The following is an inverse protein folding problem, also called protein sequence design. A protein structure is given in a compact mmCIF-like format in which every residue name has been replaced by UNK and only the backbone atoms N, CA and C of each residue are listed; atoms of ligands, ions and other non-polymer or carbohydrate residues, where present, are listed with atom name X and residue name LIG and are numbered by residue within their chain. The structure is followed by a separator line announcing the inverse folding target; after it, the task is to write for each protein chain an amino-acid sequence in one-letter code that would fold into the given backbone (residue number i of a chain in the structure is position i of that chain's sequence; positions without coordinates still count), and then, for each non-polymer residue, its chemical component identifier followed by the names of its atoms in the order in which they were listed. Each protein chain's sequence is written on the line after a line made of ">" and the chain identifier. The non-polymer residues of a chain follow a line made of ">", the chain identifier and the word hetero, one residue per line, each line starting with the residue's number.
data_IF_593714557073
#
_entry.id   IF_593714557073
#
_cell.length_a   1.000
_cell.length_b   1.000
_cell.length_c   1.000
_cell.angle_alpha   90.00
_cell.angle_beta   90.00
_cell.angle_gamma   90.00
#
_symmetry.space_group_name_H-M   'P 1'
#
loop_
_entity.id
_entity.type
_entity.pdbx_description
1 polymer ?
#
# COMPACT_ATOMS: atom_id res chain seq x y z
N UNK A 1 21.33 -0.72 9.59
CA UNK A 1 21.02 0.10 8.76
C UNK A 1 20.30 1.16 9.38
N UNK A 2 20.52 2.70 9.46
CA UNK A 2 19.23 2.86 10.26
C UNK A 2 17.82 3.88 8.92
N UNK A 3 17.18 2.50 8.68
CA UNK A 3 16.46 3.03 7.46
C UNK A 3 14.62 3.17 8.16
N UNK A 4 14.90 4.33 8.59
CA UNK A 4 13.41 4.26 8.64
C UNK A 4 12.14 4.24 7.90
N UNK A 5 10.93 3.76 8.66
CA UNK A 5 9.91 3.38 7.78
C UNK A 5 8.62 3.37 8.01
N UNK A 6 7.39 3.78 7.23
CA UNK A 6 5.99 3.17 7.72
C UNK A 6 5.59 2.02 7.41
N UNK A 7 4.57 1.57 8.57
CA UNK A 7 3.72 0.48 7.74
C UNK A 7 2.56 0.44 7.25
N UNK A 8 2.40 -0.46 6.50
CA UNK A 8 1.20 -0.55 5.28
C UNK A 8 0.04 -1.51 5.86
N UNK A 9 -1.72 -0.65 6.60
CA UNK A 9 -2.73 -1.44 6.48
C UNK A 9 -3.21 -0.93 5.20
N UNK A 10 -3.85 -2.28 4.65
CA UNK A 10 -4.99 -2.03 3.23
C UNK A 10 -6.46 -3.14 3.44
N UNK A 11 -7.43 -2.45 3.75
CA UNK A 11 -8.78 -3.53 3.45
C UNK A 11 -9.70 -3.14 2.25
N UNK A 12 -9.64 -4.45 1.63
CA UNK A 12 -9.88 -4.40 0.40
C UNK A 12 -11.67 -5.21 1.29
N UNK A 13 -12.27 -4.52 0.13
CA UNK A 13 -14.00 -5.03 -0.28
C UNK A 13 -14.41 -5.28 -1.57
N UNK A 14 -15.16 -6.32 -1.32
CA UNK A 14 -15.92 -6.44 -2.61
C UNK A 14 -17.57 -6.20 -2.34
N UNK A 15 -18.00 -5.21 -3.23
CA UNK A 15 -19.31 -4.51 -2.74
C UNK A 15 -20.44 -5.14 -3.81
N UNK A 16 -21.47 -5.04 -3.22
CA UNK A 16 -22.95 -5.45 -4.14
C UNK A 16 -22.97 -4.07 -4.99
N UNK A 17 -23.19 -2.87 -4.32
CA UNK A 17 -22.98 -1.71 -4.99
C UNK A 17 -21.71 -0.87 -4.99
N UNK A 18 -21.59 0.00 -6.52
CA UNK A 18 -20.68 0.88 -6.78
C UNK A 18 -20.55 1.64 -5.28
N UNK A 19 -19.71 2.32 -4.77
CA UNK A 19 -19.09 3.66 -3.86
C UNK A 19 -19.48 4.24 -4.48
N UNK A 20 -18.52 4.78 -5.02
CA UNK A 20 -18.65 6.25 -5.97
C UNK A 20 -19.17 5.94 -7.02
N UNK A 21 -20.30 7.15 -6.89
CA UNK A 21 -21.38 7.07 -7.74
C UNK A 21 -21.14 8.24 -9.12
N UNK A 22 -20.01 9.04 -8.87
CA UNK A 22 -19.26 9.74 -9.79
C UNK A 22 -18.41 9.44 -10.76
N UNK A 23 -17.74 7.48 -10.52
CA UNK A 23 -16.72 7.24 -10.89
C UNK A 23 -15.48 7.63 -10.59
N UNK A 24 -15.45 7.75 -9.23
CA UNK A 24 -13.79 8.34 -9.20
C UNK A 24 -12.73 7.00 -8.65
N UNK A 25 -11.62 6.97 -9.08
CA UNK A 25 -11.22 5.49 -9.03
C UNK A 25 -10.18 5.93 -7.53
N UNK A 26 -9.89 7.22 -7.09
CA UNK A 26 -8.84 7.19 -5.94
C UNK A 26 -9.30 8.71 -5.54
N UNK A 27 -9.43 8.46 -3.69
CA UNK A 27 -9.65 9.65 -3.21
C UNK A 27 -8.47 9.69 -2.45
N UNK A 28 -7.99 11.23 -2.03
CA UNK A 28 -6.87 11.08 -0.98
C UNK A 28 -8.26 12.02 -0.08
N UNK A 29 -7.47 11.76 1.02
CA UNK A 29 -8.46 11.37 2.17
C UNK A 29 -7.93 12.68 3.36
N UNK A 30 -7.69 13.56 3.99
CA UNK A 30 -7.54 13.81 5.26
C UNK A 30 -7.71 13.24 6.56
N UNK A 31 -7.09 12.61 7.00
CA UNK A 31 -7.34 12.47 8.35
C UNK A 31 -7.94 13.43 9.47
N UNK A 32 -7.13 14.61 9.05
CA UNK A 32 -7.78 15.52 9.93
C UNK A 32 -9.70 16.04 10.07
N UNK A 33 -10.52 14.82 8.66
CA UNK A 33 -11.40 15.51 8.33
C UNK A 33 -12.34 13.81 9.18
N UNK A 34 -11.62 13.10 9.94
CA UNK A 34 -11.78 11.98 10.70
C UNK A 34 -12.61 10.89 10.23
N UNK A 35 -11.21 10.57 9.03
CA UNK A 35 -11.47 9.10 8.52
C UNK A 35 -10.55 8.70 8.93
N UNK A 36 -10.17 7.32 8.97
CA UNK A 36 -9.83 6.24 9.32
C UNK A 36 -8.91 5.37 8.25
N UNK A 37 -8.39 6.31 7.28
CA UNK A 37 -7.33 5.77 6.01
C UNK A 37 -7.32 6.74 5.63
N UNK A 38 -5.75 6.92 4.21
CA UNK A 38 -5.86 8.01 3.88
C UNK A 38 -6.50 7.59 2.62
N UNK A 39 -6.26 7.03 2.02
CA UNK A 39 -6.89 6.27 0.36
C UNK A 39 -8.10 5.64 0.40
N UNK A 40 -9.07 6.22 -0.40
CA UNK A 40 -9.86 4.91 -1.15
C UNK A 40 -9.91 4.80 -2.55
N UNK A 41 -9.82 3.65 -2.78
CA UNK A 41 -10.02 3.36 -4.15
C UNK A 41 -10.44 2.59 -4.97
N UNK A 42 -11.87 3.03 -5.40
CA UNK A 42 -12.46 1.92 -6.13
C UNK A 42 -12.03 1.64 -7.81
N UNK A 43 -11.18 0.33 -7.43
CA UNK A 43 -10.69 -0.07 -8.84
C UNK A 43 -11.81 -0.73 -9.76
N UNK A 44 -12.06 -0.95 -9.26
CA UNK A 44 -14.12 -1.21 -10.81
C UNK A 44 -14.29 -0.02 -11.24
N UNK A 45 -13.81 1.21 -11.01
CA UNK A 45 -14.20 1.98 -11.76
C UNK A 45 -12.98 2.72 -13.13
N UNK A 46 -11.82 1.86 -12.99
CA UNK A 46 -10.79 1.62 -13.60
C UNK A 46 -10.76 0.30 -14.84
N UNK A 47 -11.23 -0.60 -13.77
CA UNK A 47 -11.00 -1.67 -14.65
C UNK A 47 -12.80 -2.54 -14.31
N UNK A 48 -13.49 -3.07 -15.75
CA UNK A 48 -15.03 -3.65 -15.60
C UNK A 48 -15.35 -4.59 -14.15
N UNK A 49 -16.05 -4.47 -14.17
CA UNK A 49 -16.81 -5.15 -13.11
C UNK A 49 -16.88 -6.92 -13.23
N UNK A 50 -17.21 -7.18 -14.98
CA UNK A 50 -16.82 -8.47 -14.99
C UNK A 50 -15.89 -9.47 -14.82
N UNK A 51 -14.66 -8.51 -14.91
CA UNK A 51 -13.36 -9.34 -14.29
C UNK A 51 -13.41 -9.96 -12.95
N UNK A 52 -14.14 -9.30 -11.91
CA UNK A 52 -14.67 -9.52 -10.78
C UNK A 52 -15.84 -10.12 -10.17
N UNK A 53 -16.17 -10.93 -11.53
CA UNK A 53 -18.07 -11.47 -10.74
C UNK A 53 -19.01 -10.35 -10.53
N UNK A 54 -18.88 -9.29 -11.59
CA UNK A 54 -20.17 -8.17 -11.10
C UNK A 54 -19.90 -7.16 -9.94
N UNK A 55 -18.78 -7.80 -8.99
CA UNK A 55 -18.74 -7.15 -8.06
C UNK A 55 -18.08 -5.98 -7.68
N UNK A 56 -18.08 -4.78 -7.32
CA UNK A 56 -17.54 -3.50 -6.87
C UNK A 56 -16.48 -3.76 -6.40
N UNK A 57 -15.09 -3.48 -6.31
CA UNK A 57 -13.48 -3.73 -5.83
C UNK A 57 -13.43 -2.22 -5.05
N UNK A 58 -13.19 -2.13 -3.62
CA UNK A 58 -12.56 -1.05 -2.63
C UNK A 58 -11.64 -1.13 -2.26
N UNK A 59 -10.40 -0.61 -2.20
CA UNK A 59 -9.46 -0.78 -1.19
C UNK A 59 -9.54 0.65 -0.19
N UNK A 60 -9.43 0.13 0.90
CA UNK A 60 -8.87 1.42 1.79
C UNK A 60 -7.70 1.07 2.65
N UNK A 61 -6.62 2.31 2.23
CA UNK A 61 -5.26 2.42 2.28
C UNK A 61 -4.85 3.19 3.42
N UNK A 62 -3.85 2.65 4.50
CA UNK A 62 -3.28 3.37 5.32
C UNK A 62 -1.92 3.22 5.62
N UNK A 63 -0.77 4.60 5.76
CA UNK A 63 0.15 4.27 6.03
C UNK A 63 0.50 4.74 7.76
N UNK A 64 1.43 4.04 8.24
CA UNK A 64 0.94 3.94 9.99
C UNK A 64 2.48 4.08 10.57
N UNK A 65 2.47 4.63 11.67
CA UNK A 65 3.61 3.95 12.58
C UNK A 65 3.85 2.13 12.49
N UNK A 66 4.71 1.55 12.52
CA UNK A 66 4.76 0.12 12.60
C UNK A 66 4.46 -0.24 14.68
N UNK A 67 3.67 0.66 15.11
CA UNK A 67 3.28 0.11 16.39
C UNK A 67 1.67 0.41 16.42
N UNK A 68 1.05 1.30 15.86
CA UNK A 68 -0.12 1.53 15.64
C UNK A 68 -0.97 0.29 15.61
N UNK A 69 -2.09 0.32 16.59
CA UNK A 69 -3.33 -0.70 16.88
C UNK A 69 -3.33 -1.60 15.93
N UNK A 70 -3.71 -0.66 14.67
CA UNK A 70 -4.61 -1.24 13.39
C UNK A 70 -3.41 -2.46 12.94
N UNK A 71 -2.06 -2.38 13.57
CA UNK A 71 -0.98 -3.62 12.78
C UNK A 71 -1.82 -5.23 13.85
N UNK A 72 -2.48 -4.49 14.99
CA UNK A 72 -3.27 -5.90 16.00
C UNK A 72 -4.32 -6.29 15.66
N UNK A 73 -5.36 -5.56 15.33
CA UNK A 73 -6.50 -6.09 15.34
C UNK A 73 -7.21 -6.88 14.23
N UNK A 74 -7.83 -7.31 14.81
CA UNK A 74 -8.95 -8.23 13.67
C UNK A 74 -9.24 -7.50 12.27
N UNK A 75 -9.60 -8.38 11.41
CA UNK A 75 -10.00 -7.87 10.58
C UNK A 75 -11.79 -7.13 10.76
N UNK A 76 -12.59 -7.89 11.55
CA UNK A 76 -13.65 -7.21 11.79
C UNK A 76 -13.68 -6.04 12.92
N UNK A 77 -12.27 -6.04 13.52
CA UNK A 77 -12.48 -4.76 14.24
C UNK A 77 -12.23 -3.96 13.26
N UNK A 78 -10.78 -3.89 12.35
CA UNK A 78 -10.59 -2.79 11.01
C UNK A 78 -12.12 -1.71 10.53
N UNK A 79 -13.03 -3.62 10.08
CA UNK A 79 -13.98 -2.98 9.83
C UNK A 79 -15.08 -2.14 10.31
N UNK A 80 -15.31 -2.37 11.62
CA UNK A 80 -16.16 -1.96 12.54
C UNK A 80 -15.55 -0.29 12.50
N UNK A 81 -14.01 0.09 12.35
CA UNK A 81 -12.90 1.39 12.38
C UNK A 81 -14.04 1.70 10.72
N UNK A 82 -14.02 0.85 9.84
CA UNK A 82 -13.39 1.48 8.38
C UNK A 82 -15.21 1.81 7.42
N UNK A 83 -16.19 1.12 7.97
CA UNK A 83 -17.41 1.05 7.14
C UNK A 83 -17.92 2.58 7.87
N UNK A 84 -18.17 2.46 8.69
CA UNK A 84 -18.97 3.92 9.02
C UNK A 84 -18.81 5.23 8.75
N UNK A 85 -17.63 5.53 7.86
CA UNK A 85 -16.94 6.56 7.40
C UNK A 85 -17.99 6.20 5.71
N UNK A 86 -17.90 5.01 5.32
CA UNK A 86 -18.37 4.59 3.84
C UNK A 86 -19.76 5.53 3.09
N UNK A 87 -20.63 6.00 4.30
CA UNK A 87 -21.35 6.49 3.67
C UNK A 87 -21.48 8.41 3.02
N UNK A 88 -20.17 8.71 3.51
CA UNK A 88 -19.96 10.08 3.39
C UNK A 88 -19.44 10.10 1.55
N UNK A 89 -19.12 9.17 1.36
CA UNK A 89 -18.91 9.04 -0.15
C UNK A 89 -20.22 8.33 -0.75
N UNK A 90 -21.13 7.36 -0.44
CA UNK A 90 -21.97 6.98 -1.16
C UNK A 90 -23.37 7.20 0.15
N UNK A 91 -24.23 8.05 0.08
CA UNK A 91 -25.30 8.08 1.75
C UNK A 91 -26.04 6.58 1.69
N UNK A 92 -26.47 6.02 0.09
CA UNK A 92 -26.91 4.76 0.37
C UNK A 92 -25.83 3.52 0.97
N UNK A 93 -24.77 3.47 1.37
CA UNK A 93 -24.35 2.73 1.57
C UNK A 93 -24.69 1.97 3.13
N UNK A 94 -24.60 0.71 2.69
CA UNK A 94 -24.48 -0.20 4.27
C UNK A 94 -23.89 -0.88 4.26
N UNK A 95 -24.40 -1.58 5.77
CA UNK A 95 -22.76 -2.38 5.86
C UNK A 95 -22.86 -3.72 4.87
N UNK A 96 -24.48 -4.21 4.99
CA UNK A 96 -24.47 -5.39 4.13
C UNK A 96 -24.33 -5.83 2.45
N UNK A 97 -23.95 -4.11 2.08
CA UNK A 97 -22.81 -4.31 0.56
C UNK A 97 -22.25 -4.66 0.57
N UNK A 98 -21.44 -5.18 1.72
CA UNK A 98 -20.11 -5.86 1.91
C UNK A 98 -20.34 -7.61 1.57
N UNK A 99 -19.70 -8.09 0.51
CA UNK A 99 -20.16 -9.26 0.25
C UNK A 99 -19.17 -10.18 1.07
N UNK A 100 -17.44 -9.34 0.15
CA UNK A 100 -16.27 -9.90 1.36
C UNK A 100 -14.88 -9.52 1.48
N UNK A 101 -14.44 -9.30 2.19
CA UNK A 101 -13.19 -8.28 3.03
C UNK A 101 -12.24 -9.13 2.99
N UNK A 102 -10.93 -8.30 3.01
CA UNK A 102 -9.74 -9.04 3.37
C UNK A 102 -8.83 -7.82 3.25
N UNK A 103 -8.21 -7.99 4.65
CA UNK A 103 -7.18 -7.66 5.52
C UNK A 103 -5.67 -7.61 5.53
N UNK A 104 -4.66 -6.60 4.78
CA UNK A 104 -3.26 -7.02 4.19
C UNK A 104 -2.63 -6.21 5.49
N UNK A 105 -1.58 -6.48 5.56
CA UNK A 105 -0.59 -5.52 6.94
C UNK A 105 0.78 -5.95 6.38
N UNK A 106 1.99 -4.81 6.68
CA UNK A 106 3.19 -5.18 6.23
C UNK A 106 3.43 -3.87 7.79
N UNK A 107 4.39 -3.88 8.48
CA UNK A 107 5.32 -3.04 9.29
C UNK A 107 6.21 -2.59 8.27
N UNK A 108 6.74 -2.65 7.28
CA UNK A 108 7.92 -2.37 6.58
C UNK A 108 7.16 -1.83 5.16
N UNK A 109 6.75 -0.87 5.11
CA UNK A 109 6.56 -0.89 3.39
C UNK A 109 6.72 1.05 2.93
N UNK A 110 6.62 1.80 3.31
CA UNK A 110 7.44 3.05 3.00
C UNK A 110 8.80 3.53 3.76
N UNK A 111 9.58 3.85 2.88
CA UNK A 111 10.74 4.28 3.72
C UNK A 111 10.61 5.54 4.25
N UNK A 112 11.04 6.30 5.07
CA UNK A 112 10.84 7.70 5.21
C UNK A 112 12.30 8.17 5.40
N UNK A 113 12.35 9.21 3.88
CA UNK A 113 13.43 9.75 3.39
C UNK A 113 14.09 11.14 4.64
N UNK A 114 14.95 10.55 5.86
CA UNK A 114 15.08 12.02 6.53
C UNK A 114 16.03 12.89 6.21
N UNK A 115 16.90 14.19 6.94
CA UNK A 115 17.60 14.96 6.35
C UNK A 115 18.81 14.20 6.24
N UNK A 116 19.33 14.32 4.94
CA UNK A 116 20.77 13.71 4.62
C UNK A 116 20.34 12.22 3.77
N UNK A 117 19.64 11.83 4.09
CA UNK A 117 19.44 10.51 3.51
C UNK A 117 20.01 9.77 2.45
N UNK A 118 20.19 10.55 1.94
CA UNK A 118 21.66 10.29 0.41
C UNK A 118 22.65 9.35 1.45
N UNK A 119 23.17 9.75 2.40
CA UNK A 119 24.10 8.98 2.65
C UNK A 119 24.01 7.95 3.52
N UNK A 120 23.06 7.19 3.58
CA UNK A 120 22.03 6.22 4.43
C UNK A 120 22.01 5.17 3.58
N UNK A 121 22.00 5.23 2.14
CA UNK A 121 21.25 4.64 1.24
C UNK A 121 22.26 3.14 0.82
N UNK A 122 21.95 2.22 1.29
CA UNK A 122 22.66 1.32 1.43
C UNK A 122 22.99 0.56 -0.27
N UNK A 123 24.61 0.38 -0.18
CA UNK A 123 25.11 -0.87 -1.31
C UNK A 123 24.32 -1.62 -1.66
N UNK A 124 24.07 -1.84 -2.95
CA UNK A 124 23.71 -2.92 -3.16
C UNK A 124 24.77 -4.04 -3.42
N UNK A 125 26.21 -3.95 -3.57
CA UNK A 125 27.41 -4.69 -3.23
C UNK A 125 26.93 -5.19 -1.66
N UNK A 126 26.48 -6.50 -1.04
CA UNK A 126 27.29 -6.35 0.62
C UNK A 126 28.72 -6.45 1.31
N UNK A 127 28.92 -6.47 2.10
CA UNK A 127 30.11 -6.77 2.21
C UNK A 127 30.46 -8.71 2.55
N UNK A 128 29.53 -9.18 2.27
CA UNK A 128 29.83 -10.62 1.76
C UNK A 128 29.48 -11.08 1.00
N UNK A 129 30.50 -11.60 0.12
CA UNK A 129 30.72 -12.31 -0.57
C UNK A 129 29.69 -12.84 -1.56
N UNK A 130 29.33 -12.56 -2.85
CA UNK A 130 28.05 -13.11 -3.23
C UNK A 130 26.74 -12.81 -3.01
N UNK A 131 26.67 -12.03 -1.91
CA UNK A 131 25.30 -11.03 -1.44
C UNK A 131 25.15 -10.39 -1.40
N UNK A 132 24.06 -10.13 -2.62
CA UNK A 132 23.74 -8.30 -3.03
C UNK A 132 22.17 -8.63 -1.67
N UNK A 133 22.27 -6.92 -2.02
CA UNK A 133 20.78 -6.17 -1.32
C UNK A 133 20.34 -5.96 -2.50
N UNK A 134 18.67 -5.82 -2.91
CA UNK A 134 18.38 -4.79 -3.94
C UNK A 134 17.07 -4.61 -3.09
N UNK A 135 16.87 -3.76 -2.81
CA UNK A 135 15.29 -3.69 -1.89
C UNK A 135 14.79 -1.80 -2.45
N UNK A 136 13.71 -1.56 -1.89
CA UNK A 136 13.27 0.03 -1.76
C UNK A 136 13.61 1.33 -1.10
N UNK A 137 14.80 0.41 -0.10
CA UNK A 137 15.95 1.46 0.53
C UNK A 137 16.81 2.13 -0.60
N UNK A 138 16.98 1.83 -1.54
CA UNK A 138 17.75 2.36 -2.47
C UNK A 138 17.28 2.96 -3.82
N UNK A 139 15.90 3.08 -3.83
CA UNK A 139 14.77 3.87 -4.66
C UNK A 139 14.78 5.06 -4.07
N UNK A 140 15.85 5.99 -4.04
CA UNK A 140 15.79 7.44 -4.09
C UNK A 140 16.41 8.90 -4.40
N UNK A 141 16.19 9.31 -5.68
CA UNK A 141 15.28 10.05 -4.29
C UNK A 141 13.68 10.07 -4.84
N UNK A 142 13.67 8.56 -5.38
CA UNK A 142 12.14 8.59 -6.17
C UNK A 142 10.76 7.36 -5.24
N UNK A 143 9.96 7.95 -5.75
CA UNK A 143 8.77 7.06 -4.97
C UNK A 143 8.94 5.63 -5.31
N UNK A 144 8.73 4.09 -4.36
CA UNK A 144 8.36 2.62 -4.53
C UNK A 144 7.83 2.47 -6.01
N UNK A 145 7.98 3.20 -6.76
CA UNK A 145 7.09 2.32 -8.12
C UNK A 145 7.90 0.95 -8.33
N UNK A 146 7.20 -0.20 -8.74
CA UNK A 146 7.27 -1.18 -9.51
C UNK A 146 8.40 -1.29 -10.53
N UNK A 147 8.74 0.09 -11.30
CA UNK A 147 9.48 0.25 -12.16
C UNK A 147 10.92 0.30 -11.77
N UNK A 148 10.99 1.11 -10.61
CA UNK A 148 12.28 0.94 -9.62
C UNK A 148 12.74 -0.29 -9.47
N UNK A 149 11.63 -1.14 -8.97
CA UNK A 149 11.78 -2.42 -8.45
C UNK A 149 12.61 -3.19 -9.41
N UNK A 150 11.94 -3.04 -10.59
CA UNK A 150 12.84 -3.68 -12.00
C UNK A 150 13.85 -3.14 -11.66
N UNK A 151 14.02 -2.20 -12.02
CA UNK A 151 15.71 -1.74 -12.55
C UNK A 151 16.45 -2.02 -11.61
N UNK A 152 16.18 -2.05 -10.30
CA UNK A 152 17.40 -1.91 -9.35
C UNK A 152 17.78 -3.95 -9.39
N UNK A 153 16.47 -4.75 -9.59
CA UNK A 153 16.56 -6.30 -9.63
C UNK A 153 17.65 -6.01 -10.89
N UNK A 154 17.18 -5.59 -12.51
CA UNK A 154 18.14 -5.40 -13.29
C UNK A 154 19.50 -5.37 -12.96
N UNK A 155 20.13 -4.00 -12.43
CA UNK A 155 21.39 -3.58 -11.89
C UNK A 155 22.31 -4.48 -11.10
N UNK A 156 21.36 -5.41 -9.99
CA UNK A 156 21.92 -6.47 -9.19
C UNK A 156 22.48 -7.01 -9.62
N UNK A 157 21.58 -8.03 -11.07
CA UNK A 157 22.08 -8.91 -11.79
C UNK A 157 22.84 -8.97 -12.58
N UNK A 158 23.34 -7.42 -13.13
CA UNK A 158 24.31 -7.35 -13.78
C UNK A 158 25.65 -7.44 -13.08
N UNK A 159 26.05 -7.17 -11.82
CA UNK A 159 26.63 -6.52 -10.95
C UNK A 159 27.24 -8.38 -10.59
N UNK A 160 26.15 -9.15 -10.72
CA UNK A 160 26.27 -10.43 -10.24
C UNK A 160 27.04 -11.19 -11.05
N UNK A 161 26.75 -11.07 -12.64
CA UNK A 161 27.43 -11.68 -13.72
C UNK A 161 28.93 -10.98 -13.53
N UNK A 162 28.77 -10.01 -13.73
CA UNK A 162 30.23 -8.93 -13.76
C UNK A 162 31.70 -9.61 -12.62
N UNK A 163 30.61 -10.09 -11.87
CA UNK A 163 31.49 -10.27 -10.32
C UNK A 163 31.95 -12.10 -10.75
N UNK A 164 31.27 -12.86 -11.55
CA UNK A 164 31.86 -13.80 -12.10
C UNK A 164 32.97 -13.85 -13.30
N UNK A 165 32.80 -13.32 -14.10
CA UNK A 165 33.69 -13.26 -14.95
C UNK A 165 35.23 -12.30 -14.12
#
# INVERSE_FOLDING_TARGET
>A
LNLKNMGAVVLILSLKHQLSEQGYYWYNIPKSAGYPFLALVEHTNYVETQHFGGEHIAYCGDYLDPDHEYFDLSKEQILERFLPVLPRFNPKFKPDWVNKSWLFRTKYAQPVPELNHSRNIPSIRTPIVGLYFASMSQVYPWDRGTNFAVEIGRKAARMMIEFAD
#
